data_IF_582178345452
#
_entry.id   IF_582178345452
#
_cell.length_a   1.000
_cell.length_b   1.000
_cell.length_c   1.000
_cell.angle_alpha   90.00
_cell.angle_beta   90.00
_cell.angle_gamma   90.00
#
_symmetry.space_group_name_H-M   'P 1'
#
loop_
_entity.id
_entity.type
_entity.pdbx_description
1 polymer ?
#
# COMPACT_ATOMS: atom_id res chain seq x y z
N UNK A 1 -5.63 -7.54 -3.84
CA UNK A 1 -4.40 -8.70 -3.97
C UNK A 1 -4.57 -9.96 -5.17
N UNK A 2 -3.03 -9.42 -5.99
CA UNK A 2 -3.01 -10.60 -7.31
C UNK A 2 -2.76 -11.78 -7.02
N UNK A 3 -2.90 -12.90 -7.60
CA UNK A 3 -2.28 -13.85 -7.65
C UNK A 3 -0.40 -14.33 -7.66
N UNK A 4 -0.37 -14.88 -6.55
CA UNK A 4 1.23 -15.33 -6.92
C UNK A 4 1.24 -16.30 -7.76
N UNK A 5 2.20 -16.16 -8.93
CA UNK A 5 2.38 -17.10 -10.04
C UNK A 5 2.51 -16.41 -11.10
N UNK A 6 2.15 -16.94 -12.50
CA UNK A 6 2.59 -16.40 -13.55
C UNK A 6 2.28 -14.72 -14.39
N UNK A 7 3.32 -13.92 -14.06
CA UNK A 7 3.10 -12.65 -14.24
C UNK A 7 3.54 -11.55 -13.20
N UNK A 8 4.29 -11.83 -12.35
CA UNK A 8 4.99 -11.73 -11.54
C UNK A 8 6.37 -12.83 -10.57
N UNK A 9 7.55 -12.00 -10.08
CA UNK A 9 8.42 -12.47 -9.10
C UNK A 9 8.50 -13.83 -8.26
N UNK A 10 7.04 -13.63 -7.87
CA UNK A 10 6.74 -15.07 -6.80
C UNK A 10 5.82 -15.98 -7.36
N UNK A 11 5.87 -16.10 -8.44
CA UNK A 11 5.76 -17.31 -9.67
C UNK A 11 6.39 -18.46 -8.58
N UNK A 12 5.85 -20.45 -9.14
CA UNK A 12 6.26 -21.04 -8.54
C UNK A 12 7.45 -21.64 -8.78
N UNK A 13 9.08 -21.79 -7.67
CA UNK A 13 9.43 -22.22 -7.47
C UNK A 13 9.65 -24.02 -7.02
N UNK A 14 10.05 -24.57 -7.67
CA UNK A 14 9.88 -26.13 -7.09
C UNK A 14 10.39 -26.22 -5.39
N UNK A 15 9.55 -26.56 -4.73
CA UNK A 15 9.65 -27.22 -3.67
C UNK A 15 9.69 -26.18 -2.56
N UNK A 16 8.78 -25.02 -2.76
CA UNK A 16 8.84 -24.02 -2.09
C UNK A 16 6.81 -23.93 -0.67
N UNK A 17 7.43 -23.90 0.31
CA UNK A 17 6.19 -24.00 1.10
C UNK A 17 4.77 -23.11 0.59
N UNK A 18 3.85 -23.60 0.43
CA UNK A 18 2.48 -23.23 0.07
C UNK A 18 2.62 -21.56 0.48
N UNK A 19 2.15 -20.72 -0.70
CA UNK A 19 1.51 -19.08 -0.41
C UNK A 19 0.17 -19.06 -0.23
N UNK A 20 0.27 -18.14 0.36
CA UNK A 20 -1.76 -18.25 0.58
C UNK A 20 -2.48 -17.96 -0.43
N UNK A 21 -1.96 -16.58 -1.32
CA UNK A 21 -1.92 -15.93 -2.54
C UNK A 21 -1.83 -16.90 -4.03
N UNK A 22 -0.87 -17.71 -3.97
CA UNK A 22 -0.64 -19.10 -5.19
C UNK A 22 -2.04 -19.16 -5.61
N UNK A 23 -1.96 -19.20 -7.14
CA UNK A 23 -2.79 -19.50 -8.09
C UNK A 23 -3.16 -20.88 -8.21
N UNK A 24 -2.60 -21.39 -7.81
CA UNK A 24 -3.14 -23.27 -7.22
C UNK A 24 -2.45 -23.10 -5.78
N UNK A 25 -3.34 -24.51 -5.26
CA UNK A 25 -3.00 -25.15 -4.21
C UNK A 25 -2.28 -26.47 -4.25
N UNK A 26 -1.14 -25.87 -3.42
CA UNK A 26 -0.09 -26.84 -2.78
C UNK A 26 -0.24 -27.81 -2.25
N UNK A 27 0.61 -29.05 -2.25
CA UNK A 27 0.75 -30.12 -1.33
C UNK A 27 1.56 -29.68 0.08
N UNK A 28 2.13 -29.17 -0.15
CA UNK A 28 2.90 -28.80 1.47
C UNK A 28 2.65 -27.10 1.61
N UNK A 29 1.28 -27.85 2.71
CA UNK A 29 0.47 -26.05 3.18
C UNK A 29 0.75 -25.49 4.22
N UNK A 30 2.21 -26.45 4.56
CA UNK A 30 2.63 -25.83 6.10
C UNK A 30 4.06 -25.56 6.11
N UNK A 31 3.68 -24.26 6.64
CA UNK A 31 2.76 -23.68 7.24
C UNK A 31 2.66 -22.69 5.77
N UNK A 32 1.33 -22.12 5.62
CA UNK A 32 0.62 -21.18 4.52
C UNK A 32 1.50 -20.20 4.88
N UNK A 33 2.42 -19.23 4.15
CA UNK A 33 2.47 -17.82 4.32
C UNK A 33 2.33 -17.21 3.17
N UNK A 34 2.20 -15.58 3.67
CA UNK A 34 2.16 -14.80 2.73
C UNK A 34 3.49 -14.95 1.78
N UNK A 35 3.60 -14.53 0.60
CA UNK A 35 4.75 -13.93 -0.11
C UNK A 35 5.30 -12.73 -0.53
N UNK A 36 6.42 -12.09 -0.82
CA UNK A 36 7.20 -10.95 -1.17
C UNK A 36 6.19 -10.65 -1.73
N UNK A 37 5.46 -11.33 -3.03
CA UNK A 37 4.48 -9.95 -3.80
C UNK A 37 3.73 -9.82 -2.81
N UNK A 38 3.16 -10.69 -2.10
CA UNK A 38 1.38 -10.47 -1.42
C UNK A 38 1.67 -9.11 -0.07
N UNK A 39 2.90 -9.35 0.35
CA UNK A 39 3.67 -8.75 1.74
C UNK A 39 3.78 -7.32 1.04
N UNK A 40 4.11 -6.98 -0.13
CA UNK A 40 4.58 -5.58 -0.87
C UNK A 40 3.30 -4.79 -1.19
N UNK A 41 2.70 -5.70 -2.06
CA UNK A 41 1.07 -5.26 -2.35
C UNK A 41 0.60 -4.77 -1.51
N UNK A 42 0.08 -5.79 -0.29
CA UNK A 42 -0.69 -5.06 1.00
C UNK A 42 -0.07 -3.82 1.42
N UNK A 43 1.28 -4.26 1.38
CA UNK A 43 1.73 -2.78 2.37
C UNK A 43 1.83 -1.39 1.14
N UNK A 44 1.96 -1.30 0.14
CA UNK A 44 1.77 0.05 -0.82
C UNK A 44 0.32 0.09 -0.76
N UNK A 45 -0.79 -1.03 -1.10
CA UNK A 45 -1.88 -0.26 -0.83
C UNK A 45 -2.60 0.22 0.59
N UNK A 46 -2.05 -0.02 1.72
CA UNK A 46 -1.99 0.20 2.57
C UNK A 46 -1.24 1.93 2.93
N UNK A 47 0.15 1.83 2.59
CA UNK A 47 0.94 3.46 2.34
C UNK A 47 0.24 4.20 2.08
N UNK A 48 -0.66 3.73 0.38
CA UNK A 48 -1.26 4.48 -0.51
C UNK A 48 -2.85 5.26 0.29
N UNK A 49 -3.02 4.85 1.30
CA UNK A 49 -3.85 5.41 1.84
C UNK A 49 -5.64 4.87 1.22
N UNK A 50 -5.30 3.81 0.72
CA UNK A 50 -6.21 3.11 0.10
C UNK A 50 -7.34 1.88 1.33
N UNK A 51 -6.12 2.06 2.16
CA UNK A 51 -7.40 1.51 3.61
C UNK A 51 -6.94 2.13 4.74
N UNK A 52 -7.54 3.75 4.52
CA UNK A 52 -7.92 4.31 5.52
C UNK A 52 -9.50 4.21 6.36
N UNK A 53 -9.97 3.32 5.56
CA UNK A 53 -11.88 2.89 6.28
C UNK A 53 -10.72 1.75 7.33
N UNK A 54 -10.20 1.09 7.36
CA UNK A 54 -9.71 0.22 8.57
C UNK A 54 -9.03 0.99 9.34
N UNK A 55 -8.49 2.29 9.67
CA UNK A 55 -8.08 2.51 11.01
C UNK A 55 -8.48 3.17 11.79
N UNK A 56 -9.89 3.30 11.87
CA UNK A 56 -11.24 3.79 12.83
C UNK A 56 -11.12 2.15 13.80
N UNK A 57 -10.93 2.11 14.71
CA UNK A 57 -12.05 1.34 15.60
C UNK A 57 -13.32 1.24 15.45
N UNK A 58 -13.73 -0.32 15.42
CA UNK A 58 -15.30 -0.42 15.16
C UNK A 58 -16.20 0.43 16.48
N UNK A 59 -17.46 1.54 16.19
CA UNK A 59 -17.83 1.86 17.34
C UNK A 59 -18.75 1.21 17.76
N UNK A 60 -19.41 -0.62 17.39
CA UNK A 60 -19.70 -1.67 17.72
C UNK A 60 -19.27 -2.97 17.64
N UNK A 61 -19.21 -4.02 18.23
CA UNK A 61 -18.85 -4.99 17.96
C UNK A 61 -20.11 -5.87 17.43
N UNK A 62 -21.03 -6.06 16.60
CA UNK A 62 -21.91 -6.44 16.33
C UNK A 62 -22.10 -8.07 15.75
N UNK A 63 -20.63 -8.54 15.70
CA UNK A 63 -20.66 -9.63 15.83
C UNK A 63 -19.81 -10.75 16.68
N UNK A 64 -20.53 -11.32 17.41
CA UNK A 64 -20.25 -12.17 18.59
C UNK A 64 -18.85 -13.11 18.02
N UNK A 65 -17.80 -13.08 17.62
CA UNK A 65 -17.05 -13.77 17.37
C UNK A 65 -16.82 -15.30 18.71
N UNK A 66 -16.96 -16.56 18.15
CA UNK A 66 -16.95 -17.80 18.88
C UNK A 66 -15.68 -17.97 20.18
N UNK A 67 -15.85 -17.94 21.48
CA UNK A 67 -15.24 -17.60 21.93
C UNK A 67 -14.28 -19.01 22.06
N UNK A 68 -14.80 -20.63 21.29
CA UNK A 68 -14.71 -21.83 21.39
C UNK A 68 -13.43 -21.15 20.56
N UNK A 69 -12.47 -22.18 20.72
CA UNK A 69 -11.23 -22.31 19.84
C UNK A 69 -11.98 -23.80 18.88
N UNK A 70 -11.56 -24.22 17.30
CA UNK A 70 -11.86 -24.96 17.00
C UNK A 70 -11.83 -26.04 17.49
N UNK A 71 -10.41 -26.25 17.57
CA UNK A 71 -9.62 -28.09 18.68
C UNK A 71 -10.52 -27.75 20.29
N UNK A 72 -11.15 -27.01 20.40
CA UNK A 72 -12.16 -27.40 21.21
C UNK A 72 -13.23 -28.11 21.13
N UNK A 73 -13.52 -27.72 19.55
CA UNK A 73 -15.23 -28.08 19.46
C UNK A 73 -15.09 -29.24 18.40
N UNK A 74 -13.93 -29.51 17.94
CA UNK A 74 -13.61 -30.53 17.05
C UNK A 74 -11.93 -31.79 16.85
N UNK A 75 -12.21 -32.64 18.03
CA UNK A 75 -10.84 -33.36 18.31
C UNK A 75 -10.16 -33.72 17.32
N UNK A 76 -8.80 -34.39 17.80
CA UNK A 76 -7.97 -34.45 16.72
C UNK A 76 -8.31 -36.25 16.03
N UNK A 77 -9.42 -36.66 16.71
CA UNK A 77 -9.93 -37.44 15.67
C UNK A 77 -11.17 -37.28 14.71
N UNK A 78 -11.90 -35.76 15.55
CA UNK A 78 -12.91 -35.41 14.42
C UNK A 78 -12.46 -34.80 13.10
N UNK A 79 -10.89 -34.16 13.17
CA UNK A 79 -10.27 -33.57 12.19
C UNK A 79 -9.72 -34.67 11.16
N UNK A 80 -9.16 -35.90 12.03
CA UNK A 80 -8.77 -37.02 10.97
C UNK A 80 -10.46 -37.37 10.08
N UNK A 81 -11.24 -37.35 10.67
CA UNK A 81 -12.33 -37.44 10.07
C UNK A 81 -12.84 -36.76 8.86
N UNK A 82 -12.30 -35.28 9.07
CA UNK A 82 -12.54 -34.73 8.17
C UNK A 82 -11.44 -34.29 6.94
N UNK A 83 -10.28 -34.98 6.87
CA UNK A 83 -9.44 -34.89 6.10
C UNK A 83 -9.49 -36.10 5.50
N UNK A 84 -9.92 -37.84 6.09
CA UNK A 84 -9.93 -38.82 5.86
C UNK A 84 -11.00 -39.82 5.46
N UNK A 85 -12.42 -39.06 6.02
CA UNK A 85 -13.70 -40.04 6.20
C UNK A 85 -13.54 -40.30 7.57
N UNK A 86 -14.50 -40.41 7.47
CA UNK A 86 -15.57 -41.04 8.98
C UNK A 86 -14.92 -42.46 9.73
N UNK A 87 -13.99 -43.11 9.19
CA UNK A 87 -13.31 -44.42 10.12
C UNK A 87 -11.76 -44.18 9.97
N UNK A 88 -11.39 -42.92 10.04
CA UNK A 88 -10.12 -41.93 10.00
C UNK A 88 -10.22 -41.54 11.48
N UNK A 89 -8.92 -41.97 12.58
CA UNK A 89 -8.84 -41.26 13.80
C UNK A 89 -7.12 -40.83 13.86
N UNK A 90 -6.91 -40.29 15.10
CA UNK A 90 -5.55 -39.61 15.46
C UNK A 90 -4.50 -40.50 15.65
N UNK A 91 -3.72 -40.98 14.81
CA UNK A 91 -2.36 -41.77 15.34
C UNK A 91 -1.26 -40.85 16.15
N UNK A 92 -0.84 -41.62 17.23
CA UNK A 92 -0.08 -40.61 17.81
C UNK A 92 1.42 -41.41 17.82
N UNK A 93 2.00 -40.62 16.20
CA UNK A 93 2.97 -40.57 15.41
C UNK A 93 3.94 -39.36 15.60
N UNK A 94 3.78 -38.30 15.65
CA UNK A 94 4.33 -37.14 16.35
C UNK A 94 3.39 -36.48 17.31
N UNK A 95 3.86 -35.03 17.70
CA UNK A 95 3.10 -34.24 18.78
C UNK A 95 2.06 -33.60 17.84
N UNK A 96 0.76 -33.94 18.53
CA UNK A 96 -0.21 -33.48 17.62
C UNK A 96 -0.51 -32.05 17.45
N UNK A 97 -0.15 -31.16 17.85
CA UNK A 97 -0.07 -29.65 18.02
C UNK A 97 0.96 -29.23 16.70
N UNK A 98 2.19 -29.99 16.46
CA UNK A 98 2.81 -29.31 15.55
C UNK A 98 2.14 -30.27 14.06
N UNK A 99 2.16 -31.52 14.22
CA UNK A 99 1.30 -32.17 12.87
C UNK A 99 0.05 -33.19 13.03
N UNK A 100 -0.88 -33.55 12.48
CA UNK A 100 -1.72 -33.95 12.96
C UNK A 100 -1.55 -35.15 11.95
N UNK A 101 -1.55 -36.67 12.44
CA UNK A 101 -1.33 -38.20 11.94
C UNK A 101 -2.03 -38.06 12.54
N UNK A 102 -3.22 -38.89 10.83
CA UNK A 102 -4.32 -39.98 10.72
C UNK A 102 -4.41 -41.31 10.39
N UNK A 103 -5.02 -42.12 10.77
CA UNK A 103 -5.15 -43.64 10.30
C UNK A 103 -5.95 -43.43 8.93
N UNK A 104 -5.17 -44.22 8.11
CA UNK A 104 -5.57 -44.04 6.75
C UNK A 104 -6.64 -45.71 6.43
N UNK A 105 -7.78 -46.20 5.61
CA UNK A 105 -8.08 -47.14 5.76
C UNK A 105 -7.65 -48.32 5.65
N UNK A 106 -6.19 -48.09 5.03
CA UNK A 106 -5.41 -49.59 5.61
C UNK A 106 -4.62 -49.56 6.62
N UNK A 107 -4.66 -49.19 7.71
CA UNK A 107 -4.31 -49.22 9.05
C UNK A 107 -2.90 -48.09 9.04
N UNK A 108 -2.43 -47.11 8.21
CA UNK A 108 -1.45 -46.89 8.05
C UNK A 108 -1.05 -45.26 8.59
N UNK A 109 -0.89 -44.89 9.31
CA UNK A 109 -0.53 -43.31 9.92
C UNK A 109 -0.34 -42.93 8.51
N UNK A 110 -0.85 -41.75 8.03
CA UNK A 110 -0.97 -40.69 6.84
C UNK A 110 -1.10 -39.22 7.89
N UNK A 111 -0.62 -38.24 6.53
CA UNK A 111 -0.75 -36.48 7.08
C UNK A 111 -0.76 -36.24 5.74
N UNK A 112 -1.40 -34.98 5.67
CA UNK A 112 -1.53 -33.59 5.19
C UNK A 112 0.00 -32.47 5.50
N UNK A 113 0.38 -32.94 6.78
CA UNK A 113 1.75 -32.44 7.08
C UNK A 113 0.26 -30.82 7.62
N UNK A 114 -0.88 -30.72 7.90
CA UNK A 114 -1.68 -29.93 8.70
C UNK A 114 -1.81 -30.27 10.42
N UNK A 115 -0.75 -29.02 11.21
CA UNK A 115 -1.33 -29.56 11.83
C UNK A 115 -2.79 -29.48 12.94
N UNK A 116 -2.99 -29.78 14.05
CA UNK A 116 -4.28 -29.59 14.82
C UNK A 116 -4.18 -28.54 14.99
N UNK A 117 -5.82 -28.24 14.88
CA UNK A 117 -6.68 -27.08 15.22
C UNK A 117 -5.93 -26.60 16.81
N UNK A 118 -6.33 -24.89 16.56
CA UNK A 118 -6.21 -24.56 18.20
C UNK A 118 -7.25 -24.75 18.65
N UNK A 119 -6.90 -25.11 20.06
CA UNK A 119 -7.58 -26.17 21.31
C UNK A 119 -7.81 -27.14 21.28
N UNK A 120 -7.11 -28.53 20.30
CA UNK A 120 -6.80 -29.67 19.80
C UNK A 120 -6.28 -30.19 21.60
N UNK A 121 -6.72 -31.04 22.53
CA UNK A 121 -6.56 -31.29 23.41
C UNK A 121 -4.96 -32.44 22.82
N UNK A 122 -3.51 -31.80 24.03
CA UNK A 122 -2.28 -32.70 23.58
C UNK A 122 -1.79 -32.84 24.86
N UNK A 123 -0.98 -33.91 24.88
CA UNK A 123 -0.05 -34.62 25.58
C UNK A 123 1.56 -34.16 25.57
N UNK A 124 2.48 -34.31 26.15
CA UNK A 124 3.55 -34.36 26.11
C UNK A 124 4.71 -34.89 27.25
N UNK A 125 5.70 -35.56 27.25
CA UNK A 125 6.56 -35.48 28.77
C UNK A 125 6.54 -34.96 29.50
N UNK A 126 6.36 -33.67 30.14
CA UNK A 126 6.03 -32.61 30.92
C UNK A 126 4.66 -31.99 30.73
N UNK A 127 3.94 -32.47 30.16
CA UNK A 127 2.41 -31.26 29.83
C UNK A 127 1.51 -32.65 30.03
N UNK A 128 0.92 -33.22 30.96
CA UNK A 128 -0.47 -34.37 31.49
C UNK A 128 -1.19 -33.36 30.74
N UNK A 129 -1.94 -32.60 30.55
CA UNK A 129 -3.07 -31.64 30.18
C UNK A 129 -2.59 -30.51 29.35
N UNK A 130 -2.70 -30.19 27.96
CA UNK A 130 -2.33 -29.44 27.20
C UNK A 130 -3.50 -29.39 26.42
N UNK A 131 -3.30 -28.05 25.78
CA UNK A 131 -4.25 -27.94 24.59
C UNK A 131 -3.13 -27.32 23.21
N UNK A 132 -3.29 -27.31 21.72
CA UNK A 132 -2.87 -27.02 20.75
C UNK A 132 -3.29 -25.25 20.93
N UNK A 133 -1.76 -24.78 21.16
CA UNK A 133 -2.20 -22.73 20.57
C UNK A 133 -0.62 -22.78 19.57
N UNK A 134 -1.10 -22.18 18.33
CA UNK A 134 -0.31 -21.70 17.66
C UNK A 134 1.07 -22.98 17.45
N UNK A 135 0.30 -24.49 17.37
CA UNK A 135 1.26 -25.25 16.89
C UNK A 135 2.33 -25.92 18.17
N UNK A 136 2.14 -25.21 19.76
CA UNK A 136 2.76 -25.55 20.74
C UNK A 136 2.05 -26.89 21.40
N UNK A 137 2.04 -27.74 22.35
CA UNK A 137 1.28 -27.71 23.43
C UNK A 137 1.70 -27.15 24.56
N UNK A 138 0.78 -26.64 25.07
CA UNK A 138 0.90 -25.30 26.17
C UNK A 138 -0.31 -26.08 27.30
N UNK A 139 0.38 -25.87 28.59
CA UNK A 139 -0.53 -25.95 29.57
C UNK A 139 -2.06 -25.56 29.25
N UNK A 140 -3.25 -26.72 29.88
CA UNK A 140 -4.91 -25.94 29.97
C UNK A 140 -4.86 -24.94 30.57
N UNK A 141 -5.70 -24.10 30.14
CA UNK A 141 -5.95 -22.77 30.33
C UNK A 141 -4.89 -21.58 30.17
N UNK A 142 -3.70 -22.06 29.65
CA UNK A 142 -2.74 -20.74 29.07
C UNK A 142 -2.71 -20.78 27.90
N UNK A 143 -3.71 -19.16 27.88
CA UNK A 143 -2.92 -18.44 26.10
C UNK A 143 -1.67 -17.88 26.34
N UNK A 144 -0.51 -17.98 25.79
CA UNK A 144 0.77 -16.72 26.37
C UNK A 144 0.26 -15.84 25.52
N UNK A 145 -0.02 -14.85 26.69
CA UNK A 145 -0.14 -13.37 25.69
C UNK A 145 1.19 -13.06 24.59
N UNK A 146 0.62 -12.61 23.13
CA UNK A 146 1.77 -12.38 22.63
C UNK A 146 2.21 -11.19 23.10
N UNK A 147 3.06 -10.54 22.53
CA UNK A 147 4.54 -9.63 22.80
C UNK A 147 3.69 -8.89 21.94
N UNK A 148 2.63 -7.79 21.92
CA UNK A 148 2.57 -6.81 20.89
C UNK A 148 3.45 -5.87 20.28
N UNK A 149 3.51 -5.98 19.13
CA UNK A 149 4.36 -5.48 18.34
C UNK A 149 4.50 -4.36 18.76
N UNK A 150 5.70 -3.41 19.12
CA UNK A 150 6.22 -1.63 18.93
C UNK A 150 6.93 -1.58 17.44
N UNK A 151 6.74 -0.14 17.39
CA UNK A 151 7.16 0.90 15.89
C UNK A 151 8.71 0.72 16.48
N UNK A 152 9.71 0.10 15.75
CA UNK A 152 10.74 0.57 15.66
C UNK A 152 11.41 1.82 15.18
N UNK A 153 12.13 2.68 15.32
CA UNK A 153 12.88 3.93 14.89
C UNK A 153 12.71 4.14 13.29
N UNK A 154 12.47 5.55 13.16
CA UNK A 154 12.44 5.87 11.60
C UNK A 154 13.53 5.86 10.97
N UNK A 155 13.72 5.64 10.00
CA UNK A 155 14.85 5.09 9.23
C UNK A 155 15.39 6.79 8.93
N UNK A 156 16.74 7.05 8.60
CA UNK A 156 17.04 8.20 7.94
C UNK A 156 16.11 8.76 6.72
N UNK A 157 15.39 9.92 6.25
CA UNK A 157 15.04 10.59 5.20
C UNK A 157 16.18 9.88 3.59
N UNK A 158 15.37 9.10 3.00
CA UNK A 158 15.41 9.32 1.81
C UNK A 158 16.50 10.41 0.87
N UNK A 159 17.13 10.05 -0.11
CA UNK A 159 17.07 11.46 -0.80
C UNK A 159 15.87 11.79 -1.73
N UNK A 160 16.42 13.13 -1.84
CA UNK A 160 14.74 14.02 -1.89
C UNK A 160 14.44 13.13 -3.55
N UNK A 161 13.29 13.51 -3.96
CA UNK A 161 13.14 12.62 -5.54
C UNK A 161 12.87 14.27 -6.53
N UNK A 162 13.39 15.51 -5.90
CA UNK A 162 13.39 16.27 -7.11
C UNK A 162 15.24 17.09 -6.49
N UNK A 163 16.04 17.96 -7.35
CA UNK A 163 16.87 18.79 -6.68
C UNK A 163 16.20 20.44 -6.72
N UNK A 164 15.31 20.63 -7.08
CA UNK A 164 14.28 21.91 -7.05
C UNK A 164 13.03 21.63 -7.50
N UNK A 165 12.33 22.78 -6.80
CA UNK A 165 10.65 23.31 -6.90
C UNK A 165 9.67 21.93 -6.32
N UNK A 166 10.55 21.70 -5.10
CA UNK A 166 9.79 20.97 -4.54
C UNK A 166 9.71 19.51 -4.40
N UNK A 167 10.52 18.69 -3.91
CA UNK A 167 10.65 17.02 -4.15
C UNK A 167 9.77 16.64 -2.69
N UNK A 168 10.32 15.33 -2.56
CA UNK A 168 9.25 14.46 -1.79
C UNK A 168 10.41 13.44 -0.92
N UNK A 169 10.87 13.27 0.11
CA UNK A 169 11.65 12.41 0.96
C UNK A 169 11.01 11.85 1.71
N UNK A 170 10.87 10.55 1.61
CA UNK A 170 10.38 9.02 2.15
C UNK A 170 11.22 8.58 3.69
N UNK A 171 10.38 8.25 4.80
CA UNK A 171 11.08 7.41 6.09
C UNK A 171 10.19 6.54 6.55
N UNK A 172 10.76 5.31 6.46
CA UNK A 172 10.18 4.64 7.21
C UNK A 172 10.59 3.88 8.17
N UNK A 173 9.61 2.94 8.88
CA UNK A 173 9.78 2.27 10.52
C UNK A 173 9.30 1.17 10.15
N UNK A 174 9.61 -0.27 11.19
CA UNK A 174 9.60 -1.69 10.95
C UNK A 174 8.67 -1.72 11.90
N UNK A 175 7.96 -2.78 12.51
CA UNK A 175 7.40 -3.11 13.47
C UNK A 175 7.99 -4.37 14.27
N UNK A 176 9.41 -4.27 14.71
CA UNK A 176 9.97 -5.16 15.38
C UNK A 176 11.05 -4.39 16.77
N UNK A 177 10.05 -3.26 17.09
CA UNK A 177 10.83 -2.93 18.82
C UNK A 177 9.55 -2.77 19.76
N UNK A 178 9.22 -4.46 20.46
CA UNK A 178 9.88 -5.65 19.92
C UNK A 178 9.31 -6.40 18.82
N UNK A 179 9.42 -7.07 18.05
CA UNK A 179 8.69 -7.69 17.14
C UNK A 179 7.12 -8.43 17.44
N UNK A 180 6.17 -8.70 17.50
CA UNK A 180 5.10 -9.50 17.87
C UNK A 180 5.23 -10.49 17.71
N UNK A 181 5.04 -11.19 19.07
CA UNK A 181 5.33 -12.68 18.79
C UNK A 181 3.81 -13.32 18.83
N UNK A 182 3.52 -14.93 18.99
CA UNK A 182 2.66 -15.62 19.27
C UNK A 182 1.40 -14.95 20.04
N UNK A 183 0.49 -14.36 19.05
CA UNK A 183 -0.69 -13.85 19.54
C UNK A 183 -0.79 -12.25 20.17
N UNK A 184 0.30 -11.73 20.06
CA UNK A 184 0.29 -10.09 19.87
C UNK A 184 0.02 -9.55 18.51
N UNK A 185 -0.80 -8.44 18.67
CA UNK A 185 -0.89 -7.27 17.36
C UNK A 185 0.34 -6.99 16.50
N UNK A 186 0.07 -6.69 15.53
CA UNK A 186 0.82 -5.88 14.39
C UNK A 186 0.93 -4.36 15.32
N UNK A 187 1.86 -3.54 14.94
CA UNK A 187 1.56 -2.25 15.34
C UNK A 187 0.71 -1.81 14.52
N UNK A 188 -0.16 -0.38 15.21
CA UNK A 188 -1.22 0.40 14.72
C UNK A 188 -0.60 1.98 14.10
N UNK A 189 -0.68 2.10 13.17
CA UNK A 189 -0.12 3.53 12.67
C UNK A 189 0.60 3.32 11.55
N UNK A 190 0.68 4.43 10.91
CA UNK A 190 1.83 4.60 9.60
C UNK A 190 3.14 4.08 10.22
N UNK A 191 3.58 3.18 9.00
CA UNK A 191 4.60 2.76 8.82
C UNK A 191 6.03 3.46 7.72
N UNK A 192 4.95 4.47 7.26
CA UNK A 192 6.06 5.22 5.91
C UNK A 192 5.40 6.68 6.57
N UNK A 193 6.47 7.49 6.14
CA UNK A 193 5.78 9.00 6.27
C UNK A 193 6.81 9.80 5.15
N UNK A 194 6.13 11.10 4.89
CA UNK A 194 6.62 11.62 3.74
C UNK A 194 7.03 13.39 4.15
N UNK A 195 7.84 14.02 3.67
CA UNK A 195 7.87 15.47 3.81
C UNK A 195 8.57 16.10 2.61
N UNK A 196 8.10 17.54 2.24
CA UNK A 196 8.93 18.54 0.71
C UNK A 196 10.46 18.39 1.62
N UNK A 197 11.34 18.83 0.27
CA UNK A 197 12.45 18.54 0.20
C UNK A 197 12.70 19.45 -0.79
N UNK A 198 14.25 20.34 -0.82
CA UNK A 198 14.43 20.86 -2.53
C UNK A 198 13.55 21.84 -2.54
N UNK A 199 13.29 23.00 -1.93
CA UNK A 199 11.52 23.64 -2.29
C UNK A 199 12.00 24.77 -3.25
N UNK A 200 13.34 25.37 -3.24
CA UNK A 200 13.95 25.96 -4.21
C UNK A 200 13.39 26.16 -5.36
N UNK A 201 13.20 26.99 -6.25
CA UNK A 201 12.74 27.23 -7.93
C UNK A 201 13.71 26.38 -8.50
N UNK A 202 13.24 25.51 -9.40
CA UNK A 202 13.80 25.50 -10.38
C UNK A 202 14.59 26.28 -10.86
N UNK A 203 15.38 26.17 -11.90
CA UNK A 203 15.80 27.26 -12.65
C UNK A 203 15.42 27.52 -14.38
N UNK A 204 15.31 28.76 -14.27
CA UNK A 204 14.67 29.38 -15.45
C UNK A 204 14.43 28.19 -16.72
N UNK A 205 13.55 27.86 -17.43
CA UNK A 205 13.24 27.32 -18.39
C UNK A 205 13.37 25.63 -18.16
N UNK A 206 13.38 25.22 -16.55
CA UNK A 206 13.22 24.19 -16.48
C UNK A 206 12.01 22.87 -16.98
N UNK A 207 12.20 22.04 -17.63
CA UNK A 207 11.19 21.34 -18.20
C UNK A 207 9.96 20.64 -17.31
N UNK A 208 8.54 20.50 -17.28
CA UNK A 208 7.81 19.87 -16.44
C UNK A 208 8.51 18.83 -15.89
N UNK A 209 8.33 18.49 -14.60
CA UNK A 209 9.08 16.96 -14.52
C UNK A 209 8.36 15.81 -14.85
N UNK A 210 6.88 15.42 -15.41
CA UNK A 210 5.98 15.08 -15.44
C UNK A 210 6.15 14.37 -17.27
N UNK A 211 7.02 15.54 -17.85
CA UNK A 211 7.50 15.61 -19.20
C UNK A 211 8.57 15.07 -19.09
N UNK A 212 9.56 15.29 -18.18
CA UNK A 212 10.75 14.02 -18.13
C UNK A 212 10.80 12.70 -18.05
N UNK A 213 9.95 12.52 -17.12
CA UNK A 213 8.92 11.05 -16.90
C UNK A 213 8.60 10.31 -18.35
N UNK A 214 8.02 11.06 -19.15
CA UNK A 214 7.55 10.06 -20.20
C UNK A 214 8.54 10.33 -21.29
N UNK A 215 9.29 11.49 -21.65
CA UNK A 215 10.48 10.95 -22.24
C UNK A 215 11.40 10.00 -21.99
N UNK A 216 11.62 9.01 -20.45
CA UNK A 216 12.35 8.38 -20.44
C UNK A 216 11.90 7.04 -21.26
N UNK A 217 10.27 6.90 -21.62
CA UNK A 217 10.14 5.91 -22.39
C UNK A 217 10.44 5.97 -23.93
N UNK A 218 10.80 7.55 -24.29
CA UNK A 218 10.75 7.15 -25.65
C UNK A 218 12.15 6.71 -26.26
N UNK A 219 12.89 5.95 -25.41
CA UNK A 219 13.59 5.32 -25.67
C UNK A 219 13.37 3.43 -25.49
N UNK A 220 12.06 3.08 -25.18
CA UNK A 220 11.62 2.21 -25.07
C UNK A 220 10.63 1.63 -26.34
N UNK A 221 10.62 0.40 -27.04
CA UNK A 221 9.48 0.36 -27.70
C UNK A 221 8.41 -0.05 -27.27
N UNK A 222 7.17 0.37 -27.60
CA UNK A 222 5.90 0.14 -27.30
C UNK A 222 5.73 -0.90 -28.87
N UNK A 223 5.21 -2.19 -28.52
CA UNK A 223 4.78 -3.14 -29.74
C UNK A 223 5.20 -2.66 -30.79
N UNK A 224 6.66 -2.90 -30.22
CA UNK A 224 7.87 -2.79 -32.14
C UNK A 224 7.91 -1.25 -32.24
N UNK A 225 7.48 0.00 -31.95
CA UNK A 225 7.78 0.88 -32.62
C UNK A 225 8.58 1.86 -31.13
N UNK A 226 8.99 2.81 -31.66
CA UNK A 226 9.46 4.52 -30.69
C UNK A 226 8.42 5.03 -30.75
N UNK A 227 8.49 5.48 -30.41
CA UNK A 227 7.16 6.85 -29.83
C UNK A 227 7.65 8.18 -29.44
N UNK A 228 7.70 9.43 -29.29
CA UNK A 228 7.57 10.94 -28.76
C UNK A 228 6.94 10.70 -27.74
N UNK A 229 6.93 10.79 -26.66
CA UNK A 229 5.87 10.60 -25.26
C UNK A 229 5.68 12.03 -24.57
N UNK A 230 4.30 12.71 -24.55
CA UNK A 230 4.16 13.59 -24.16
C UNK A 230 3.34 13.51 -22.58
N UNK A 231 2.65 13.95 -21.79
CA UNK A 231 2.01 13.82 -20.27
C UNK A 231 0.51 13.97 -21.15
N UNK A 232 -0.37 12.65 -20.53
CA UNK A 232 -1.76 12.70 -20.80
C UNK A 232 -2.27 13.53 -19.66
N UNK A 233 -3.32 13.97 -19.17
CA UNK A 233 -4.00 14.51 -17.97
C UNK A 233 -5.38 14.66 -18.48
N UNK A 234 -5.83 13.94 -19.73
CA UNK A 234 -7.46 14.35 -19.86
C UNK A 234 -8.00 12.60 -19.57
N UNK A 235 -9.19 12.82 -20.11
CA UNK A 235 -10.26 11.72 -20.12
C UNK A 235 -10.18 10.67 -18.60
N UNK A 236 -10.03 11.47 -17.80
CA UNK A 236 -10.52 10.84 -16.60
C UNK A 236 -9.24 9.54 -16.15
N UNK A 237 -8.14 10.25 -16.40
CA UNK A 237 -6.76 9.37 -16.31
C UNK A 237 -6.89 9.71 -14.33
N UNK A 238 -5.86 8.81 -14.06
CA UNK A 238 -5.88 8.95 -12.24
C UNK A 238 -4.66 10.33 -12.41
N UNK A 239 -4.77 11.40 -11.54
CA UNK A 239 -3.76 12.39 -11.72
C UNK A 239 -2.69 12.02 -11.80
N UNK A 240 -2.17 11.14 -10.21
CA UNK A 240 -0.72 10.57 -9.95
C UNK A 240 -0.33 9.79 -10.66
N UNK A 241 -0.95 9.09 -11.61
CA UNK A 241 -0.49 7.97 -12.45
C UNK A 241 0.09 8.71 -13.89
N UNK A 242 1.23 7.32 -14.31
CA UNK A 242 2.12 8.76 -15.20
C UNK A 242 1.45 8.00 -17.04
N UNK A 243 0.31 8.66 -17.85
CA UNK A 243 -0.02 8.28 -18.99
C UNK A 243 0.65 9.39 -19.43
N UNK A 244 0.81 8.81 -20.99
CA UNK A 244 2.06 9.22 -21.93
C UNK A 244 1.22 9.32 -23.07
N UNK A 245 0.51 10.19 -23.86
CA UNK A 245 0.23 10.65 -25.62
C UNK A 245 1.81 10.19 -26.37
N UNK A 246 0.98 9.86 -26.98
CA UNK A 246 2.07 9.13 -28.43
C UNK A 246 2.20 10.32 -29.38
N UNK A 247 3.16 11.35 -29.48
CA UNK A 247 2.66 12.80 -30.50
C UNK A 247 3.30 11.87 -31.57
N UNK A 248 2.37 12.66 -32.37
CA UNK A 248 1.25 12.65 -33.63
C UNK A 248 0.58 11.89 -33.62
N UNK A 249 0.22 10.96 -33.03
CA UNK A 249 -0.43 10.00 -33.02
C UNK A 249 -2.00 10.30 -31.91
N UNK A 250 -3.22 9.18 -31.85
CA UNK A 250 -4.25 9.87 -31.46
C UNK A 250 -4.48 8.52 -30.22
N UNK A 251 -3.71 8.29 -29.94
CA UNK A 251 -3.41 6.81 -28.62
C UNK A 251 -2.52 7.76 -27.69
N UNK A 252 -2.94 7.41 -26.21
CA UNK A 252 -1.98 7.27 -24.79
C UNK A 252 -2.31 5.68 -24.30
N UNK A 253 -1.58 5.81 -23.37
CA UNK A 253 -1.42 4.47 -22.58
C UNK A 253 -0.38 4.78 -21.13
N UNK A 254 -0.85 4.16 -20.12
CA UNK A 254 -0.51 4.36 -18.75
C UNK A 254 1.03 3.44 -18.89
N UNK A 255 2.12 4.33 -18.81
CA UNK A 255 3.58 4.05 -18.98
C UNK A 255 4.03 3.82 -17.33
N UNK A 256 3.14 3.99 -16.48
CA UNK A 256 3.65 3.60 -14.88
C UNK A 256 2.39 4.34 -13.89
N UNK A 257 1.61 3.08 -13.14
CA UNK A 257 0.80 2.68 -12.10
C UNK A 257 1.04 4.69 -10.65
N UNK A 258 2.08 5.09 -11.32
CA UNK A 258 2.39 6.13 -10.19
C UNK A 258 3.40 6.89 -10.51
N UNK A 259 3.71 8.21 -10.66
CA UNK A 259 3.81 9.34 -11.14
C UNK A 259 5.23 9.29 -10.07
N UNK A 260 6.62 9.68 -10.28
CA UNK A 260 7.86 9.98 -9.00
C UNK A 260 6.80 10.89 -7.81
N UNK A 261 7.45 10.79 -7.32
CA UNK A 261 6.82 11.71 -5.98
C UNK A 261 7.64 13.17 -5.70
N UNK A 262 6.49 14.37 -5.31
CA UNK A 262 6.41 15.52 -5.88
C UNK A 262 6.47 16.00 -7.24
N UNK A 263 5.86 15.38 -8.04
CA UNK A 263 5.30 15.76 -9.63
C UNK A 263 4.25 16.84 -8.96
N UNK A 264 3.75 17.66 -9.91
CA UNK A 264 2.36 18.30 -9.71
C UNK A 264 1.55 17.45 -10.04
N UNK A 265 0.37 17.25 -9.29
CA UNK A 265 -0.81 16.50 -9.97
C UNK A 265 -1.94 17.17 -10.95
N UNK A 266 -1.80 18.34 -10.95
CA UNK A 266 -2.60 19.31 -11.71
C UNK A 266 -2.01 21.11 -11.92
N UNK A 267 -2.30 21.54 -12.97
CA UNK A 267 -1.70 22.58 -13.74
C UNK A 267 -1.64 24.06 -12.56
N UNK A 268 -2.81 23.86 -12.24
CA UNK A 268 -3.39 24.94 -11.47
C UNK A 268 -3.23 24.69 -10.11
N UNK A 269 -2.50 23.87 -9.20
CA UNK A 269 -2.28 23.99 -7.81
C UNK A 269 -1.02 23.11 -7.61
N UNK A 270 -0.56 23.43 -6.46
CA UNK A 270 0.69 23.41 -5.92
C UNK A 270 0.72 21.82 -5.51
N UNK A 271 -0.47 21.15 -4.99
CA UNK A 271 -0.50 19.61 -4.77
C UNK A 271 0.31 18.67 -5.71
N UNK A 272 1.37 17.80 -5.12
CA UNK A 272 1.96 17.14 -5.41
C UNK A 272 1.54 15.23 -5.68
N UNK A 273 1.80 14.91 -6.44
CA UNK A 273 1.94 13.44 -5.75
C UNK A 273 2.61 12.51 -4.74
N UNK A 274 2.25 11.69 -4.40
CA UNK A 274 2.65 11.38 -2.97
C UNK A 274 2.54 9.89 -2.98
N UNK A 275 3.02 8.54 -2.74
CA UNK A 275 2.81 7.14 -3.12
C UNK A 275 1.72 6.96 -4.01
N UNK A 276 1.54 7.79 -4.94
CA UNK A 276 0.41 7.36 -6.18
C UNK A 276 -0.78 8.20 -5.55
N UNK A 277 -0.96 8.78 -4.60
CA UNK A 277 -2.22 9.87 -4.58
C UNK A 277 -1.58 11.33 -4.76
N UNK A 278 -2.80 12.13 -4.84
CA UNK A 278 -2.35 13.84 -5.10
C UNK A 278 -2.75 14.42 -3.34
N UNK A 279 -1.23 14.99 -2.86
CA UNK A 279 -1.31 15.35 -1.43
C UNK A 279 -1.65 17.36 -1.37
N UNK A 280 -2.08 17.29 -0.74
CA UNK A 280 -2.28 18.67 -0.37
C UNK A 280 -1.19 19.52 -0.27
N UNK A 281 -0.55 20.74 -0.85
CA UNK A 281 1.21 21.47 -0.58
C UNK A 281 0.55 22.89 -0.64
N UNK A 282 0.74 23.41 0.79
CA UNK A 282 0.54 25.28 1.19
C UNK A 282 1.35 25.89 0.36
N UNK A 283 1.52 27.21 -0.17
CA UNK A 283 2.34 28.15 -0.71
C UNK A 283 2.98 28.47 -0.56
N UNK A 284 3.60 27.72 0.29
CA UNK A 284 5.38 27.46 1.21
C UNK A 284 5.61 26.18 0.27
N UNK A 285 5.36 25.24 -0.10
CA UNK A 285 5.93 24.46 -1.05
C UNK A 285 5.62 22.93 0.37
N UNK A 286 5.37 23.67 1.31
CA UNK A 286 5.54 22.57 2.01
C UNK A 286 3.93 21.61 2.14
N UNK A 287 4.20 20.22 2.01
CA UNK A 287 3.13 18.93 2.12
C UNK A 287 2.48 19.11 3.87
N UNK A 288 1.34 19.37 3.27
CA UNK A 288 0.68 19.32 4.29
C UNK A 288 0.07 20.69 4.97
N UNK A 289 0.98 21.35 4.26
CA UNK A 289 1.05 23.57 5.11
C UNK A 289 -0.45 23.79 4.99
N UNK A 290 -1.06 24.28 5.26
CA UNK A 290 -2.08 24.94 5.80
C UNK A 290 -1.96 26.89 5.07
N UNK A 291 -0.75 27.00 4.86
CA UNK A 291 -0.34 28.44 4.13
C UNK A 291 -1.01 28.59 3.18
N UNK A 292 -1.37 29.72 2.81
CA UNK A 292 -2.23 30.43 1.48
C UNK A 292 -1.26 31.40 1.19
N UNK A 293 -1.59 31.59 -0.20
CA UNK A 293 -1.15 33.26 -0.91
C UNK A 293 -2.61 34.05 0.15
N UNK A 294 -2.23 35.33 -0.01
CA UNK A 294 -2.63 36.28 0.44
C UNK A 294 -3.51 37.18 -1.03
N UNK A 295 -4.00 38.17 -0.92
CA UNK A 295 -4.72 38.81 -1.95
C UNK A 295 -3.44 39.46 -2.79
N UNK A 296 -2.37 39.92 -2.58
CA UNK A 296 -1.46 40.05 -2.94
C UNK A 296 -0.21 39.27 -3.99
N UNK A 297 -0.73 37.76 -3.63
CA UNK A 297 -0.01 36.88 -4.04
C UNK A 297 1.03 36.64 -3.67
N UNK A 298 1.14 36.69 -1.90
CA UNK A 298 2.51 37.07 -0.84
C UNK A 298 2.35 35.19 -0.49
N UNK A 299 2.46 34.80 -0.21
CA UNK A 299 2.84 33.54 0.76
C UNK A 299 2.78 33.57 2.04
N UNK A 300 1.94 33.52 2.89
CA UNK A 300 1.41 33.86 4.53
C UNK A 300 1.72 35.37 4.26
N UNK A 301 1.32 35.99 3.41
CA UNK A 301 1.16 37.37 3.74
C UNK A 301 -0.02 38.24 4.07
N UNK A 302 -0.09 39.22 4.45
CA UNK A 302 -1.20 40.04 5.43
C UNK A 302 -2.16 40.64 4.19
N UNK A 303 -2.15 40.92 3.42
CA UNK A 303 -2.88 41.41 2.22
C UNK A 303 -2.27 43.01 2.24
N UNK A 304 -1.28 43.38 2.63
CA UNK A 304 -0.73 45.42 2.69
C UNK A 304 0.31 45.23 2.12
N UNK A 305 0.88 44.69 1.20
CA UNK A 305 1.49 44.79 0.02
C UNK A 305 1.44 45.18 -1.70
N UNK A 306 0.18 45.29 -1.45
CA UNK A 306 -0.78 45.80 -2.91
C UNK A 306 -2.18 46.24 -2.37
N UNK A 307 -2.36 47.19 -3.73
CA UNK A 307 -3.86 47.73 -3.24
C UNK A 307 -4.35 47.69 -4.19
N UNK A 308 -5.63 47.42 -4.14
CA UNK A 308 -6.74 47.03 -5.03
C UNK A 308 -6.90 48.43 -5.82
N UNK A 309 -7.35 48.39 -7.21
CA UNK A 309 -7.19 48.63 -8.54
C UNK A 309 -8.70 48.33 -9.10
N UNK A 310 -9.79 49.45 -9.07
CA UNK A 310 -11.24 49.13 -9.58
C UNK A 310 -11.64 50.25 -10.83
N UNK A 311 -12.00 50.01 -11.52
CA UNK A 311 -12.53 50.99 -12.89
C UNK A 311 -13.45 50.15 -13.68
N UNK A 312 -14.34 51.30 -14.25
CA UNK A 312 -15.57 51.10 -14.95
C UNK A 312 -14.87 51.55 -16.50
N UNK A 313 -15.43 50.61 -17.41
CA UNK A 313 -14.70 50.83 -19.13
C UNK A 313 -16.03 50.87 -19.51
N UNK A 314 -16.27 52.11 -20.26
CA UNK A 314 -17.77 52.99 -20.84
C UNK A 314 -17.77 53.17 -21.98
N UNK A 315 -16.52 52.64 -23.04
CA UNK A 315 -16.29 52.72 -24.53
C UNK A 315 -17.34 52.42 -25.42
N UNK A 316 -18.49 52.66 -25.80
CA UNK A 316 -19.44 51.70 -26.67
C UNK A 316 -18.81 51.26 -27.92
N UNK A 317 -19.09 50.40 -28.26
CA UNK A 317 -18.91 49.03 -29.60
C UNK A 317 -19.25 49.61 -30.65
N UNK A 318 -17.69 49.84 -31.80
CA UNK A 318 -18.68 49.57 -33.06
C UNK A 318 -19.41 48.14 -33.59
N UNK A 319 -20.61 47.94 -34.47
CA UNK A 319 -20.86 46.54 -35.00
C UNK A 319 -19.83 45.57 -35.34
N UNK A 320 -19.17 44.79 -34.57
CA UNK A 320 -18.67 43.42 -35.11
C UNK A 320 -17.21 43.67 -34.61
N UNK A 321 -16.65 44.69 -33.77
CA UNK A 321 -15.61 44.84 -33.33
C UNK A 321 -15.09 43.80 -31.95
N UNK A 322 -14.35 43.79 -31.73
CA UNK A 322 -13.54 42.93 -30.25
C UNK A 322 -12.60 44.42 -29.73
N UNK A 323 -12.84 44.33 -28.85
CA UNK A 323 -11.48 45.41 -27.64
C UNK A 323 -10.22 44.80 -28.01
N UNK A 324 -9.43 45.34 -28.46
CA UNK A 324 -8.04 45.44 -27.68
C UNK A 324 -7.78 46.21 -26.63
N UNK A 325 -7.79 45.46 -25.59
CA UNK A 325 -7.42 46.00 -24.18
C UNK A 325 -6.28 47.13 -24.35
N UNK A 326 -6.80 48.20 -23.44
CA UNK A 326 -5.89 49.71 -23.73
C UNK A 326 -4.58 49.07 -22.54
N UNK A 327 -3.11 49.13 -23.26
CA UNK A 327 -2.25 49.14 -22.84
C UNK A 327 -2.38 49.19 -21.25
N UNK A 328 -3.04 49.72 -20.55
CA UNK A 328 -3.23 50.02 -18.72
C UNK A 328 -3.97 49.14 -18.43
N UNK A 329 -4.42 47.88 -19.22
CA UNK A 329 -5.16 47.02 -18.50
C UNK A 329 -4.08 45.74 -18.75
N UNK A 330 -2.92 45.32 -19.25
CA UNK A 330 -2.24 44.70 -19.59
C UNK A 330 -1.90 44.29 -17.77
N UNK A 331 -2.62 42.93 -17.50
CA UNK A 331 -1.66 42.52 -16.06
C UNK A 331 -0.39 42.45 -16.22
N UNK A 332 0.38 42.63 -15.26
CA UNK A 332 1.72 42.87 -16.16
C UNK A 332 1.57 41.04 -14.96
N UNK A 333 3.11 39.99 -15.48
CA UNK A 333 2.89 38.99 -14.50
C UNK A 333 3.34 38.89 -13.04
#
# INVERSE_FOLDING_TARGET
MNHDGMGNACGPRSQETAKLMADHITMKTNPFIWSACSRDYITSFLDSGMGSCLNNVPPKQEFVYPTTAPGQAYDADEQCRFQYGVRSRQCKYAEVCSELWCMSKSNRCITSSIPAAEGTICQTNTIEKGWCYKRVCVLYGTRPEGVNGGWGLWSPWEECSRTCGGGVSSSIRHCDSPRPTIGGKYCLGERKRFRSCNIDECPAGSLDFRVIQCADFDSVPFRGKFYTWKPYRGGGVKPCSLNCLAEGYNFYTERAPAVVDGTPCRDDSLDVCVNGECKHVGCDRVLGSDVREDRCRICGGDGSSCDSVEGLFNDSLPEGGFFTPNPQILTPA
#
